data_IF_026619021510
#
_entry.id   IF_026619021510
#
_cell.length_a   1.000
_cell.length_b   1.000
_cell.length_c   1.000
_cell.angle_alpha   90.00
_cell.angle_beta   90.00
_cell.angle_gamma   90.00
#
_symmetry.space_group_name_H-M   'P 1'
#
loop_
_entity.id
_entity.type
_entity.pdbx_description
1 polymer ?
#
# COMPACT_ATOMS: atom_id res chain seq x y z
N UNK A 1 -5.62 -4.65 -14.25
CA UNK A 1 -5.00 -3.76 -15.07
C UNK A 1 -4.08 -3.70 -13.52
N UNK A 2 -2.75 -3.44 -13.22
CA UNK A 2 -1.98 -2.97 -12.57
C UNK A 2 -0.56 -1.83 -12.39
N UNK A 3 -0.51 -1.06 -11.51
CA UNK A 3 0.92 -0.49 -11.26
C UNK A 3 1.61 -1.34 -10.55
N UNK A 4 3.35 -1.38 -11.32
CA UNK A 4 4.28 -2.28 -10.75
C UNK A 4 5.62 -1.03 -10.81
N UNK A 5 6.24 -1.01 -9.34
CA UNK A 5 6.99 -0.15 -9.16
C UNK A 5 8.66 -1.40 -8.90
N UNK A 6 9.19 -1.06 -9.82
CA UNK A 6 10.66 -2.00 -9.08
C UNK A 6 11.77 -0.73 -9.26
N UNK A 7 11.55 0.48 -9.28
CA UNK A 7 12.25 1.43 -8.99
C UNK A 7 11.83 2.61 -7.92
N UNK A 8 12.38 3.86 -7.95
CA UNK A 8 11.99 4.53 -7.25
C UNK A 8 10.62 5.54 -7.33
N UNK A 9 9.63 4.98 -6.32
CA UNK A 9 8.37 6.07 -6.40
C UNK A 9 8.49 7.46 -5.51
N UNK A 10 8.15 8.51 -6.02
CA UNK A 10 7.89 9.42 -4.97
C UNK A 10 6.59 9.71 -5.20
N UNK A 11 5.90 9.69 -4.34
CA UNK A 11 4.28 9.99 -4.44
C UNK A 11 4.24 10.71 -3.36
N UNK A 12 4.00 11.78 -3.11
CA UNK A 12 3.99 12.52 -1.72
C UNK A 12 2.70 13.49 -2.01
N UNK A 13 1.61 13.59 -1.74
CA UNK A 13 0.81 14.04 -1.57
C UNK A 13 0.75 15.27 -0.32
N UNK A 14 -0.49 15.90 0.04
CA UNK A 14 -0.39 16.55 1.08
C UNK A 14 -1.83 15.64 1.96
N UNK A 15 -1.87 16.16 2.91
CA UNK A 15 -3.18 15.84 3.59
C UNK A 15 -4.66 16.24 3.44
N UNK A 16 -4.65 17.95 3.30
CA UNK A 16 -5.87 18.54 2.40
C UNK A 16 -5.43 18.39 0.69
N UNK A 17 -5.00 17.95 0.30
CA UNK A 17 -4.89 17.57 -1.43
C UNK A 17 -3.98 16.89 -1.70
N UNK A 18 -4.76 15.46 -1.31
CA UNK A 18 -4.27 13.92 -1.83
C UNK A 18 -3.69 13.32 -2.87
N UNK A 19 -3.12 12.29 -2.79
CA UNK A 19 -3.12 11.84 -4.49
C UNK A 19 -3.79 10.90 -4.71
N UNK A 20 -4.68 10.83 -6.01
CA UNK A 20 -5.96 9.43 -6.14
C UNK A 20 -5.09 8.63 -6.76
N UNK A 21 -5.14 7.45 -6.62
CA UNK A 21 -4.90 5.95 -7.40
C UNK A 21 -6.29 5.00 -7.49
N UNK A 22 -6.70 5.66 -8.84
CA UNK A 22 -8.51 5.07 -8.74
C UNK A 22 -8.03 4.02 -9.91
N UNK A 23 -9.09 3.47 -10.81
CA UNK A 23 -9.19 2.94 -11.90
C UNK A 23 -9.78 3.73 -12.59
N UNK A 24 -9.26 3.45 -14.22
CA UNK A 24 -9.97 4.70 -14.87
C UNK A 24 -11.35 4.58 -16.02
N UNK A 25 -12.49 4.74 -14.88
CA UNK A 25 -13.80 4.44 -15.02
C UNK A 25 -15.22 5.12 -14.09
N UNK A 26 -15.65 5.89 -14.72
CA UNK A 26 -17.31 6.41 -14.25
C UNK A 26 -17.91 5.30 -13.20
N UNK A 27 -18.21 4.41 -12.97
CA UNK A 27 -18.43 3.36 -12.21
C UNK A 27 -17.30 2.91 -11.25
N UNK A 28 -17.18 3.13 -10.41
CA UNK A 28 -16.04 2.54 -9.39
C UNK A 28 -16.63 1.31 -8.53
N UNK A 29 -16.19 -0.02 -8.37
CA UNK A 29 -16.22 -0.87 -7.70
C UNK A 29 -15.32 -1.43 -7.04
N UNK A 30 -14.86 -2.44 -5.98
CA UNK A 30 -14.19 -3.17 -5.03
C UNK A 30 -13.00 -3.42 -6.56
N UNK A 31 -12.25 -3.85 -7.08
CA UNK A 31 -11.82 -5.10 -8.08
C UNK A 31 -11.61 -4.55 -8.90
N UNK A 32 -11.97 -3.04 -9.52
CA UNK A 32 -11.42 -3.05 -11.31
C UNK A 32 -10.46 -3.12 -11.52
N UNK A 33 -8.94 -2.99 -10.36
CA UNK A 33 -8.21 -3.02 -10.86
C UNK A 33 -7.39 -3.98 -9.62
N UNK A 34 -5.67 -4.75 -10.06
CA UNK A 34 -5.16 -5.33 -8.94
C UNK A 34 -4.49 -4.27 -7.63
N UNK A 35 -4.15 -3.40 -8.14
CA UNK A 35 -3.36 -2.41 -7.37
C UNK A 35 -1.81 -2.04 -7.53
N UNK A 36 -1.59 -1.36 -6.60
CA UNK A 36 0.13 -1.19 -6.08
C UNK A 36 0.95 -2.52 -6.23
N UNK A 37 2.01 -2.83 -7.07
CA UNK A 37 2.55 -4.09 -6.67
C UNK A 37 4.12 -3.38 -6.52
N UNK A 38 4.72 -3.48 -5.17
CA UNK A 38 6.27 -3.03 -5.55
C UNK A 38 7.01 -3.99 -4.90
N UNK A 39 8.14 -4.28 -6.19
CA UNK A 39 8.50 -5.46 -6.49
C UNK A 39 10.02 -5.27 -6.68
N UNK A 40 10.88 -5.42 -5.48
CA UNK A 40 12.06 -4.99 -5.44
C UNK A 40 12.56 -3.51 -5.53
N UNK A 41 11.70 -2.78 -5.38
CA UNK A 41 11.83 -1.19 -5.54
C UNK A 41 12.26 -0.39 -4.27
N UNK A 42 12.79 0.64 -4.99
CA UNK A 42 14.14 1.09 -4.26
C UNK A 42 13.72 1.35 -3.04
N UNK A 43 14.31 1.19 -1.96
CA UNK A 43 13.88 1.98 -0.09
C UNK A 43 13.75 3.63 0.04
N UNK A 44 14.05 4.23 -0.52
CA UNK A 44 13.77 5.58 -0.82
C UNK A 44 12.22 5.92 -1.48
N UNK A 45 11.54 4.78 -1.89
CA UNK A 45 10.44 5.09 -2.64
C UNK A 45 8.91 5.67 -0.90
N UNK A 46 8.34 6.49 -1.73
CA UNK A 46 7.51 7.44 -0.77
C UNK A 46 5.99 7.13 -1.23
N UNK A 47 4.93 6.37 -1.05
CA UNK A 47 3.84 7.03 -0.97
C UNK A 47 2.94 7.29 0.30
N UNK A 48 2.84 8.47 0.24
CA UNK A 48 2.45 10.00 1.27
C UNK A 48 1.17 10.56 0.80
N UNK A 49 0.45 10.57 1.79
CA UNK A 49 -0.73 11.83 1.76
C UNK A 49 -1.67 10.99 0.20
N UNK A 50 -2.18 9.32 -0.06
CA UNK A 50 -2.57 9.25 -0.67
C UNK A 50 -3.91 8.17 -0.90
N UNK A 51 -5.16 8.88 -1.50
CA UNK A 51 -6.30 7.93 -1.53
C UNK A 51 -6.11 6.68 -2.43
N UNK A 52 -6.35 5.35 -1.87
CA UNK A 52 -6.58 3.83 -3.10
C UNK A 52 -7.77 3.94 -3.37
N UNK A 53 -8.44 3.66 -4.62
CA UNK A 53 -9.49 3.20 -4.61
C UNK A 53 -10.38 2.32 -5.56
N UNK A 54 -11.18 1.71 -5.34
CA UNK A 54 -11.20 0.52 -6.61
C UNK A 54 -10.35 -0.71 -7.21
N UNK A 55 -9.11 -1.06 -5.91
CA UNK A 55 -8.68 -1.79 -6.25
C UNK A 55 -9.27 -3.33 -5.52
N UNK A 56 -7.97 -4.28 -5.85
CA UNK A 56 -7.89 -5.84 -5.45
C UNK A 56 -8.53 -6.55 -6.27
N UNK A 57 -8.74 -6.45 -7.16
CA UNK A 57 -8.51 -7.65 -8.42
C UNK A 57 -8.04 -9.04 -7.96
N UNK A 58 -8.29 -9.95 -7.95
CA UNK A 58 -7.72 -11.45 -8.29
C UNK A 58 -6.89 -11.66 -6.95
N UNK A 59 -7.67 -11.23 -5.64
CA UNK A 59 -6.73 -11.45 -4.51
C UNK A 59 -6.13 -10.61 -4.08
N UNK A 60 -5.63 -9.81 -4.82
CA UNK A 60 -4.17 -8.75 -4.39
C UNK A 60 -5.26 -8.07 -3.17
N UNK A 61 -3.85 -7.08 -2.45
CA UNK A 61 -4.18 -6.02 -2.11
C UNK A 61 -3.94 -4.81 -2.93
N UNK A 62 -5.03 -3.61 -2.21
CA UNK A 62 -4.66 -2.76 -2.83
C UNK A 62 -2.91 -1.97 -3.10
N UNK A 63 -1.87 -2.24 -2.05
CA UNK A 63 -0.61 -2.21 -1.96
C UNK A 63 -0.36 -3.54 -1.46
N UNK A 64 0.96 -4.21 -2.75
CA UNK A 64 1.57 -5.43 -2.27
C UNK A 64 3.09 -5.02 -2.46
N UNK A 65 3.57 -5.81 -1.62
CA UNK A 65 5.29 -5.29 -1.28
C UNK A 65 5.83 -6.44 -1.16
N UNK A 66 6.84 -6.77 -1.69
CA UNK A 66 7.55 -7.76 -2.04
C UNK A 66 9.19 -7.10 -2.34
N UNK A 67 10.65 -7.95 -1.72
CA UNK A 67 11.63 -7.77 -1.46
C UNK A 67 12.18 -6.32 -1.10
N UNK A 68 11.08 -5.46 -0.23
CA UNK A 68 11.43 -4.37 -0.18
C UNK A 68 11.28 -3.28 0.76
N UNK A 69 11.31 -2.71 1.54
CA UNK A 69 11.47 -1.68 2.29
C UNK A 69 11.09 -0.18 2.35
N UNK A 70 10.24 0.06 1.71
CA UNK A 70 9.24 1.56 1.65
C UNK A 70 8.94 2.16 2.38
N UNK A 71 8.41 3.65 2.25
CA UNK A 71 7.70 4.18 3.14
C UNK A 71 6.41 4.35 2.70
N UNK A 72 5.92 4.26 3.52
CA UNK A 72 4.00 4.15 3.73
C UNK A 72 3.86 5.65 4.71
N UNK A 73 2.80 6.48 4.15
CA UNK A 73 2.76 7.51 5.07
C UNK A 73 0.98 8.27 4.97
N UNK A 74 0.07 8.30 5.95
CA UNK A 74 -0.77 9.14 6.03
C UNK A 74 -1.89 8.46 4.19
N UNK A 75 -2.16 7.02 4.79
CA UNK A 75 -2.95 6.58 3.40
C UNK A 75 -4.37 6.14 3.85
N UNK A 76 -5.69 6.18 2.41
CA UNK A 76 -6.70 6.04 3.02
C UNK A 76 -6.73 5.09 1.92
N UNK A 77 -7.44 3.72 2.40
CA UNK A 77 -8.09 3.04 1.04
C UNK A 77 -9.06 2.97 1.43
N UNK A 78 -10.37 3.45 0.09
CA UNK A 78 -11.97 3.41 0.06
C UNK A 78 -12.26 2.26 -0.97
N UNK A 79 -13.46 1.54 -0.28
CA UNK A 79 -13.77 0.81 -1.53
C UNK A 79 -12.71 -0.17 -2.45
N UNK A 80 -11.82 -0.90 -1.72
CA UNK A 80 -10.72 -1.57 -2.54
C UNK A 80 -11.80 -3.55 -1.94
N UNK A 81 -11.13 -4.33 -2.18
CA UNK A 81 -10.91 -5.89 -2.29
C UNK A 81 -9.68 -6.47 -1.09
N UNK A 82 -9.85 -6.88 -0.25
CA UNK A 82 -8.76 -7.51 0.44
C UNK A 82 -8.02 -6.76 1.22
N UNK A 83 -7.32 -7.10 2.42
CA UNK A 83 -6.41 -6.01 3.18
C UNK A 83 -5.90 -4.84 2.32
N UNK A 84 -5.65 -4.28 3.28
CA UNK A 84 -5.32 -2.94 2.88
C UNK A 84 -3.74 -2.69 2.42
N UNK A 85 -2.85 -3.61 2.64
CA UNK A 85 -1.21 -3.83 2.99
C UNK A 85 -1.59 -5.31 2.42
N UNK A 86 -0.33 -5.99 1.53
CA UNK A 86 -0.24 -7.59 1.41
C UNK A 86 1.37 -7.40 1.19
N UNK A 87 2.10 -8.36 2.12
CA UNK A 87 3.66 -8.10 1.80
C UNK A 87 4.44 -9.75 2.40
N UNK A 88 5.39 -9.81 1.66
CA UNK A 88 6.02 -11.10 2.01
C UNK A 88 6.64 -10.62 3.29
N UNK A 89 7.49 -11.84 4.20
CA UNK A 89 8.16 -12.01 5.35
C UNK A 89 9.23 -11.56 5.12
N UNK A 90 9.57 -10.82 3.94
CA UNK A 90 11.15 -10.03 4.02
C UNK A 90 11.12 -8.73 3.55
N UNK A 91 9.59 -8.04 3.49
CA UNK A 91 9.30 -7.04 3.34
C UNK A 91 9.25 -6.36 4.94
N UNK A 92 9.98 -4.91 5.00
CA UNK A 92 10.04 -4.76 6.33
C UNK A 92 9.10 -2.72 6.14
N UNK A 93 7.85 -2.72 5.58
CA UNK A 93 8.02 -1.41 5.51
C UNK A 93 7.64 -0.34 6.53
N UNK A 94 7.91 0.67 5.92
CA UNK A 94 8.01 1.81 7.03
C UNK A 94 6.85 2.77 7.03
N UNK A 95 6.02 2.78 8.08
CA UNK A 95 4.98 2.88 8.24
C UNK A 95 4.47 3.98 9.34
N UNK A 96 3.44 5.11 8.61
CA UNK A 96 3.43 6.65 9.23
C UNK A 96 2.43 6.75 9.15
N UNK A 97 1.36 7.09 10.16
CA UNK A 97 0.13 6.97 10.86
C UNK A 97 -0.31 8.48 10.42
N UNK A 98 -1.63 9.03 10.10
CA UNK A 98 -2.92 7.72 10.02
C UNK A 98 -3.09 6.95 8.65
N UNK A 99 -3.43 5.50 9.08
CA UNK A 99 -3.79 4.73 8.06
C UNK A 99 -5.59 5.17 8.34
N UNK A 100 -6.07 5.43 7.14
CA UNK A 100 -7.74 5.28 7.20
C UNK A 100 -8.13 4.02 6.36
N UNK A 101 -8.99 2.94 6.46
CA UNK A 101 -8.94 1.51 6.22
C UNK A 101 -10.24 1.87 6.01
N UNK A 102 -10.99 2.07 4.82
CA UNK A 102 -12.35 1.76 4.90
C UNK A 102 -12.80 0.01 3.94
N UNK A 103 -11.75 -0.43 3.42
CA UNK A 103 -11.97 -1.94 3.04
C UNK A 103 -12.17 -2.79 3.93
N UNK A 104 -12.76 -3.91 3.25
CA UNK A 104 -12.70 -4.81 4.41
C UNK A 104 -11.81 -6.39 4.09
N UNK A 105 -10.75 -7.20 4.10
CA UNK A 105 -10.76 -6.83 5.89
C UNK A 105 -10.22 -6.15 6.52
N UNK A 106 -10.34 -5.46 7.77
CA UNK A 106 -9.63 -4.19 7.87
C UNK A 106 -8.31 -4.70 8.83
N UNK A 107 -7.18 -4.70 7.94
CA UNK A 107 -5.79 -5.16 8.50
C UNK A 107 -5.12 -5.12 7.44
N UNK A 108 -3.71 -5.92 8.02
CA UNK A 108 -2.69 -6.16 7.14
C UNK A 108 -2.31 -7.44 7.03
N UNK A 109 -1.77 -8.19 5.84
CA UNK A 109 -1.23 -9.54 5.06
C UNK A 109 -0.05 -9.87 5.66
N UNK A 110 0.58 -10.77 6.10
CA UNK A 110 1.81 -11.80 5.76
C UNK A 110 1.11 -12.35 4.69
N UNK A 111 1.78 -12.76 3.50
CA UNK A 111 1.32 -14.09 2.75
C UNK A 111 2.96 -14.57 1.83
N UNK A 112 2.38 -16.14 2.25
CA UNK A 112 3.75 -17.07 1.85
C UNK A 112 4.91 -16.49 2.45
N UNK A 113 5.92 -17.82 2.24
CA UNK A 113 7.32 -17.56 2.68
C UNK A 113 7.33 -18.06 4.34
N UNK A 114 8.57 -18.17 4.53
CA UNK A 114 9.01 -18.40 6.19
C UNK A 114 9.25 -17.05 7.02
N UNK A 115 9.03 -17.08 7.74
CA UNK A 115 9.10 -15.63 8.94
C UNK A 115 10.78 -16.21 9.34
N UNK A 116 11.69 -15.56 8.95
CA UNK A 116 12.92 -15.57 9.49
C UNK A 116 13.66 -14.61 10.82
N UNK A 117 12.86 -13.54 10.73
CA UNK A 117 12.63 -12.54 11.81
C UNK A 117 12.00 -11.98 12.49
N UNK A 118 11.93 -11.21 13.56
CA UNK A 118 10.43 -10.41 13.79
C UNK A 118 10.94 -8.60 13.93
N UNK A 119 9.74 -8.42 13.35
CA UNK A 119 9.59 -6.72 14.24
C UNK A 119 8.63 -6.62 15.04
N UNK A 120 8.69 -5.04 15.37
CA UNK A 120 7.23 -4.37 15.80
C UNK A 120 7.62 -2.63 15.88
N UNK A 121 5.89 -3.14 14.49
CA UNK A 121 5.94 -1.69 14.05
C UNK A 121 5.43 -0.37 15.38
N UNK A 122 6.41 0.35 15.59
CA UNK A 122 5.90 1.35 16.20
C UNK A 122 5.58 2.82 15.58
N UNK A 123 4.83 3.85 16.62
CA UNK A 123 4.61 4.69 15.99
C UNK A 123 5.80 5.64 15.73
N UNK A 124 6.75 5.90 14.86
CA UNK A 124 8.10 6.17 14.43
C UNK A 124 7.39 7.62 14.23
N UNK A 125 8.41 8.72 15.25
CA UNK A 125 8.41 10.04 15.17
C UNK A 125 9.03 10.81 13.99
N UNK A 126 8.49 10.53 12.87
CA UNK A 126 8.94 11.51 11.87
C UNK A 126 10.06 11.04 10.25
N UNK A 127 9.14 10.58 9.54
CA UNK A 127 10.19 10.98 8.13
C UNK A 127 8.94 12.26 7.59
N UNK A 128 9.45 13.45 6.94
CA UNK A 128 8.66 14.44 6.67
C UNK A 128 7.80 15.14 7.61
#
# INVERSE_FOLDING_TARGET
AKMVVSGTLSACGKSNRRILFTANTSTGRAGFWSGIEFVNAEPESVLGHATIEFAGKDAHAPIWIEGTNINLQDLKFDTNQWYAISLDPDSEPKLREPFKVENGPQGWEVRGGQMHKSHRWSPERTYI
#
